data_IF_978997480965
#
_entry.id   IF_978997480965
#
_cell.length_a   1.000
_cell.length_b   1.000
_cell.length_c   1.000
_cell.angle_alpha   90.00
_cell.angle_beta   90.00
_cell.angle_gamma   90.00
#
_symmetry.space_group_name_H-M   'P 1'
#
loop_
_entity.id
_entity.type
_entity.pdbx_description
1 polymer ?
#
# COMPACT_ATOMS: atom_id res chain seq x y z
N UNK A 1 20.67 -2.51 24.68
CA UNK A 1 19.21 -2.91 24.20
C UNK A 1 19.56 -3.11 22.42
N UNK A 2 19.04 -4.18 22.42
CA UNK A 2 19.37 -5.32 20.55
C UNK A 2 18.17 -4.45 20.12
N UNK A 3 18.47 -3.63 18.98
CA UNK A 3 17.21 -3.29 18.07
C UNK A 3 16.60 -4.38 17.76
N UNK A 4 15.71 -5.11 17.96
CA UNK A 4 15.21 -5.83 17.28
C UNK A 4 14.88 -5.73 16.22
N UNK A 5 15.40 -6.40 15.13
CA UNK A 5 14.74 -6.18 13.87
C UNK A 5 13.73 -6.80 13.59
N UNK A 6 13.02 -6.04 13.09
CA UNK A 6 11.64 -6.36 12.88
C UNK A 6 11.52 -6.64 11.39
N UNK A 7 10.96 -7.35 10.81
CA UNK A 7 11.02 -8.67 9.57
C UNK A 7 9.41 -7.54 9.08
N UNK A 8 9.50 -7.72 7.55
CA UNK A 8 8.39 -7.34 6.98
C UNK A 8 8.14 -7.74 5.90
N UNK A 9 7.29 -8.22 5.33
CA UNK A 9 6.92 -8.34 3.70
C UNK A 9 7.81 -8.41 2.81
N UNK A 10 8.54 -8.81 1.65
CA UNK A 10 9.20 -8.31 0.66
C UNK A 10 8.33 -7.19 0.00
N UNK A 11 8.94 -6.39 -0.68
CA UNK A 11 8.06 -5.43 -1.46
C UNK A 11 8.15 -5.45 -3.03
N UNK A 12 7.60 -5.35 -3.66
CA UNK A 12 7.80 -5.58 -5.25
C UNK A 12 7.21 -4.29 -5.61
N UNK A 13 8.09 -3.90 -6.49
CA UNK A 13 7.92 -3.37 -7.74
C UNK A 13 6.73 -3.75 -8.48
N UNK A 14 5.58 -2.43 -8.56
CA UNK A 14 4.58 -2.74 -9.91
C UNK A 14 4.32 -1.36 -10.38
N UNK A 15 3.86 -1.79 -11.80
CA UNK A 15 3.20 -0.64 -12.78
C UNK A 15 1.83 -0.77 -12.35
N UNK A 16 1.45 0.44 -11.22
CA UNK A 16 0.31 0.46 -10.84
C UNK A 16 -0.24 1.74 -10.81
N UNK A 17 -1.54 2.03 -10.68
CA UNK A 17 -1.92 3.62 -10.59
C UNK A 17 -2.95 3.03 -9.08
N UNK A 18 -3.34 4.44 -8.42
CA UNK A 18 -3.88 3.85 -7.22
C UNK A 18 -4.63 5.37 -6.81
N UNK A 19 -6.25 4.94 -6.75
CA UNK A 19 -6.90 5.97 -6.45
C UNK A 19 -7.35 5.59 -4.51
N UNK A 20 -6.40 6.86 -4.30
CA UNK A 20 -6.88 7.28 -2.54
C UNK A 20 -7.96 7.82 -2.09
N UNK A 21 -8.86 6.94 -1.27
CA UNK A 21 -10.19 7.44 -1.18
C UNK A 21 -10.39 8.08 0.87
N UNK A 22 -10.53 9.24 1.40
CA UNK A 22 -10.39 9.59 2.62
C UNK A 22 -11.30 10.70 2.84
N UNK A 23 -12.23 10.53 4.07
CA UNK A 23 -13.07 11.26 4.04
C UNK A 23 -14.08 12.04 3.30
N UNK A 24 -14.17 11.09 1.69
CA UNK A 24 -15.10 11.97 0.46
C UNK A 24 -13.95 12.92 -0.45
N UNK A 25 -12.50 12.67 0.22
CA UNK A 25 -11.72 12.94 -1.11
C UNK A 25 -11.24 11.81 -1.79
N UNK A 26 -10.90 12.23 -3.20
CA UNK A 26 -10.03 11.31 -3.70
C UNK A 26 -8.78 11.99 -3.98
N UNK A 27 -7.55 11.24 -4.04
CA UNK A 27 -6.34 11.62 -4.68
C UNK A 27 -5.63 10.65 -5.90
N UNK A 28 -5.41 10.52 -6.94
CA UNK A 28 -4.36 10.00 -8.30
C UNK A 28 -2.92 9.89 -7.14
N UNK A 29 -2.77 8.55 -7.13
CA UNK A 29 -1.41 8.17 -6.73
C UNK A 29 -0.86 7.40 -7.85
N UNK A 30 0.62 7.48 -7.95
CA UNK A 30 1.64 6.13 -8.50
C UNK A 30 1.93 5.37 -7.54
N UNK A 31 1.69 4.07 -7.27
CA UNK A 31 2.68 3.19 -6.73
C UNK A 31 3.78 2.56 -6.74
N UNK A 32 4.25 2.82 -5.77
CA UNK A 32 6.06 2.79 -6.06
C UNK A 32 6.93 0.93 -5.69
N UNK A 33 5.46 0.47 -4.67
CA UNK A 33 5.65 -1.07 -4.70
C UNK A 33 4.64 -1.79 -3.61
N UNK A 34 4.61 -2.84 -3.62
CA UNK A 34 3.11 -3.56 -3.01
C UNK A 34 4.26 -4.87 -2.48
N UNK A 35 3.08 -5.35 -0.94
CA UNK A 35 3.65 -6.95 -0.60
C UNK A 35 2.17 -7.49 -0.31
N UNK A 36 2.48 -8.64 0.86
CA UNK A 36 1.28 -9.27 0.65
C UNK A 36 0.69 -8.26 2.04
N UNK A 37 0.85 -7.67 2.67
CA UNK A 37 0.24 -6.78 3.65
C UNK A 37 0.24 -5.09 3.58
N UNK A 38 0.83 -4.85 2.23
CA UNK A 38 0.64 -3.92 2.22
C UNK A 38 1.38 -2.64 0.81
N UNK A 39 0.79 -1.24 1.38
CA UNK A 39 1.24 -0.50 -0.04
C UNK A 39 2.30 0.82 -0.08
N UNK A 40 3.14 0.97 -1.18
CA UNK A 40 3.60 2.37 -0.41
C UNK A 40 2.92 3.11 -1.90
N UNK A 41 2.20 4.38 -1.98
CA UNK A 41 2.08 5.47 -2.70
C UNK A 41 2.54 6.80 -2.84
N UNK A 42 2.88 7.16 -3.92
CA UNK A 42 3.37 8.69 -3.86
C UNK A 42 2.10 9.49 -4.31
N UNK A 43 1.89 10.75 -3.65
CA UNK A 43 0.79 11.79 -4.57
C UNK A 43 1.60 11.90 -5.93
N UNK A 44 0.62 12.56 -7.14
CA UNK A 44 1.17 12.87 -8.30
C UNK A 44 0.89 14.51 -8.48
N UNK A 45 0.13 15.13 -7.15
CA UNK A 45 -0.07 16.74 -7.46
C UNK A 45 -0.40 17.20 -5.90
N UNK A 46 -0.57 18.15 -5.61
CA UNK A 46 -0.64 18.72 -4.38
C UNK A 46 -2.23 18.45 -4.03
N UNK A 47 -2.67 17.23 -3.86
CA UNK A 47 -4.26 17.00 -3.46
C UNK A 47 -4.62 16.90 -2.41
N UNK A 48 -5.96 17.27 -1.78
CA UNK A 48 -6.63 18.00 -0.48
C UNK A 48 -6.85 16.99 -0.10
N UNK A 49 -5.78 16.52 0.77
CA UNK A 49 -5.74 15.56 1.78
C UNK A 49 -4.53 16.06 2.85
N UNK A 50 -4.62 17.38 3.54
CA UNK A 50 -3.61 18.11 4.10
C UNK A 50 -3.87 17.39 5.71
N UNK A 51 -5.14 17.20 5.93
CA UNK A 51 -5.78 16.50 7.26
C UNK A 51 -5.37 14.84 7.36
N UNK A 52 -4.72 14.30 6.48
CA UNK A 52 -4.53 12.86 6.29
C UNK A 52 -3.09 12.73 7.48
N UNK A 53 -3.51 11.76 8.34
CA UNK A 53 -2.37 11.74 9.54
C UNK A 53 -2.63 9.89 9.24
N UNK A 54 -1.12 9.59 10.55
CA UNK A 54 -0.90 7.91 10.75
C UNK A 54 -1.75 7.70 11.27
N UNK A 55 -2.18 6.41 11.25
CA UNK A 55 -3.21 6.00 12.33
C UNK A 55 -5.04 6.20 10.96
N UNK A 56 -5.00 6.97 10.36
CA UNK A 56 -6.44 6.90 9.85
C UNK A 56 -6.58 6.08 8.64
N UNK A 57 -7.64 5.88 7.97
CA UNK A 57 -8.48 5.16 7.51
C UNK A 57 -8.47 4.94 5.97
N UNK A 58 -7.96 4.46 5.10
CA UNK A 58 -8.42 4.86 3.32
C UNK A 58 -8.93 3.94 3.38
N UNK A 59 -9.61 4.02 2.11
CA UNK A 59 -9.88 3.50 0.71
C UNK A 59 -8.77 3.11 -0.37
N UNK A 60 -8.59 2.12 -0.96
CA UNK A 60 -7.81 2.41 -1.97
C UNK A 60 -8.36 1.50 -2.85
N UNK A 61 -8.46 1.92 -4.74
CA UNK A 61 -8.60 1.37 -5.29
C UNK A 61 -7.09 1.35 -6.55
N UNK A 62 -6.97 0.40 -6.36
CA UNK A 62 -5.40 -0.41 -6.63
C UNK A 62 -5.26 -0.42 -8.55
N UNK A 63 -5.29 -0.42 -9.45
CA UNK A 63 -5.39 -0.68 -10.83
C UNK A 63 -3.85 -1.40 -10.99
N UNK A 64 -3.53 -2.78 -11.75
CA UNK A 64 -2.28 -3.07 -12.06
C UNK A 64 -2.38 -3.73 -13.17
N UNK A 65 -1.72 -2.47 -14.77
CA UNK A 65 -2.27 -2.90 -15.95
C UNK A 65 -3.82 -2.94 -16.21
N UNK A 66 -4.31 -3.79 -17.05
CA UNK A 66 -5.24 -3.92 -17.50
C UNK A 66 -6.09 -5.23 -16.53
N UNK A 67 -5.54 -5.64 -15.64
CA UNK A 67 -6.14 -7.44 -15.54
C UNK A 67 -6.74 -7.76 -13.74
N UNK A 68 -5.62 -6.82 -12.90
CA UNK A 68 -5.97 -6.34 -11.68
C UNK A 68 -5.97 -5.45 -11.02
N UNK A 69 -7.70 -5.20 -10.62
CA UNK A 69 -8.07 -4.62 -9.32
C UNK A 69 -7.73 -4.83 -8.06
N UNK A 70 -7.87 -4.16 -7.21
CA UNK A 70 -7.72 -4.37 -5.52
C UNK A 70 -9.02 -2.86 -5.29
N UNK A 71 -9.98 -3.40 -4.48
CA UNK A 71 -10.49 -2.21 -3.58
C UNK A 71 -10.25 -2.40 -1.91
N UNK A 72 -9.46 -1.91 -1.24
CA UNK A 72 -9.16 -2.56 0.05
C UNK A 72 -8.94 -1.19 1.27
N UNK A 73 -9.76 -1.32 1.80
CA UNK A 73 -9.65 -0.85 3.06
C UNK A 73 -7.88 -0.66 3.73
N UNK A 74 -7.24 0.05 3.40
CA UNK A 74 -5.84 0.20 4.50
C UNK A 74 -5.77 1.20 5.71
N UNK A 75 -4.94 1.23 6.65
CA UNK A 75 -4.21 2.25 7.57
C UNK A 75 -3.28 2.74 7.33
N UNK A 76 -3.08 4.49 7.24
CA UNK A 76 -2.11 4.96 7.19
C UNK A 76 -0.88 4.52 8.45
N UNK A 77 0.51 3.88 7.85
CA UNK A 77 1.42 3.47 8.49
C UNK A 77 2.65 4.52 8.53
N UNK A 78 2.75 5.58 7.73
CA UNK A 78 3.98 6.36 7.68
C UNK A 78 3.50 7.55 6.73
N UNK A 79 4.01 8.49 6.43
CA UNK A 79 3.86 10.29 5.56
C UNK A 79 5.42 10.14 5.63
N UNK A 80 5.80 10.58 4.48
CA UNK A 80 6.82 11.56 4.26
C UNK A 80 7.22 11.14 2.77
N UNK A 81 7.20 12.76 2.98
CA UNK A 81 8.30 13.49 1.16
C UNK A 81 7.18 13.06 0.47
N UNK A 82 5.84 13.30 0.82
CA UNK A 82 4.68 12.90 -0.59
C UNK A 82 4.37 11.43 -1.02
N UNK A 83 5.00 10.41 0.03
CA UNK A 83 4.75 9.53 -0.02
C UNK A 83 4.27 8.87 1.61
N UNK A 84 2.95 7.68 1.26
CA UNK A 84 2.36 7.15 1.95
C UNK A 84 2.34 6.11 1.72
N UNK A 85 2.71 5.08 3.54
CA UNK A 85 2.81 3.98 3.50
C UNK A 85 1.82 3.59 4.33
N UNK A 86 0.89 2.61 3.39
CA UNK A 86 -0.32 2.09 3.64
C UNK A 86 -0.21 0.40 4.01
N UNK A 87 -1.03 -0.08 5.21
CA UNK A 87 -0.87 -1.80 5.70
C UNK A 87 -2.14 -1.58 5.31
N UNK A 88 -2.59 -3.05 4.34
CA UNK A 88 -4.32 -3.58 4.35
C UNK A 88 -5.12 -3.54 5.73
N UNK A 89 -5.90 -3.50 5.69
CA UNK A 89 -6.47 -3.91 7.15
C UNK A 89 -7.44 -5.52 6.56
N UNK A 90 -7.65 -5.76 5.59
CA UNK A 90 -7.97 -7.29 5.09
C UNK A 90 -8.35 -7.32 3.72
N UNK A 91 -7.54 -7.94 2.76
CA UNK A 91 -7.85 -8.37 1.77
C UNK A 91 -8.41 -9.19 1.46
N UNK A 92 -9.55 -9.02 0.13
CA UNK A 92 -11.28 -9.46 0.21
C UNK A 92 -10.60 -11.07 -0.31
N UNK A 93 -11.40 -12.32 -0.12
CA UNK A 93 -10.93 -13.68 0.02
C UNK A 93 -10.56 -13.78 -1.69
N UNK A 94 -11.98 -13.41 -2.42
CA UNK A 94 -11.76 -13.48 -3.64
C UNK A 94 -10.61 -12.94 -4.25
N UNK A 95 -9.82 -11.91 -3.64
CA UNK A 95 -8.53 -11.27 -4.55
C UNK A 95 -7.44 -11.90 -4.24
N UNK A 96 -7.48 -12.64 -2.99
CA UNK A 96 -5.93 -13.04 -2.43
C UNK A 96 -5.04 -13.95 -3.06
N UNK A 97 -5.89 -14.85 -4.27
CA UNK A 97 -4.87 -15.45 -5.12
C UNK A 97 -4.49 -15.23 -6.16
N UNK A 98 -5.25 -13.85 -6.47
CA UNK A 98 -4.58 -13.29 -7.91
C UNK A 98 -3.44 -12.08 -7.40
N UNK A 99 -3.63 -11.79 -6.01
CA UNK A 99 -2.44 -11.04 -5.54
C UNK A 99 -1.61 -11.55 -4.82
N UNK A 100 -1.47 -12.92 -4.74
CA UNK A 100 -0.44 -13.98 -4.54
C UNK A 100 0.52 -14.25 -5.73
N UNK A 101 -0.42 -14.59 -6.74
CA UNK A 101 -0.06 -14.36 -8.26
C UNK A 101 0.92 -13.26 -8.83
N UNK A 102 0.11 -12.11 -8.37
CA UNK A 102 1.02 -10.54 -8.70
C UNK A 102 2.00 -11.18 -8.02
N UNK A 103 2.60 -10.88 -6.84
CA UNK A 103 3.60 -11.16 -6.17
C UNK A 103 4.76 -11.92 -6.28
N UNK A 104 3.98 -12.94 -6.61
CA UNK A 104 4.70 -14.51 -7.02
C UNK A 104 5.72 -14.93 -6.11
N UNK A 105 6.93 -14.96 -5.89
CA UNK A 105 8.06 -15.41 -4.96
C UNK A 105 8.17 -14.35 -3.21
N UNK A 106 8.09 -13.30 -4.04
CA UNK A 106 7.56 -11.86 -2.84
C UNK A 106 6.80 -12.22 -1.87
N UNK A 107 5.93 -13.22 -2.02
CA UNK A 107 4.71 -13.36 -1.26
C UNK A 107 4.66 -13.59 -0.15
N UNK A 108 6.01 -14.22 0.35
CA UNK A 108 6.12 -15.20 1.61
C UNK A 108 7.83 -14.51 1.75
N UNK A 109 8.33 -13.84 1.27
CA UNK A 109 9.40 -13.32 1.68
C UNK A 109 9.39 -12.50 2.89
N UNK A 110 10.31 -12.31 3.28
CA UNK A 110 10.12 -11.61 4.75
C UNK A 110 11.82 -10.46 4.92
N UNK A 111 11.80 -9.79 4.91
CA UNK A 111 12.92 -8.43 5.08
C UNK A 111 12.93 -8.08 5.94
N UNK A 112 14.27 -7.65 6.81
CA UNK A 112 14.85 -6.21 7.71
C UNK A 112 14.26 -5.47 7.53
N UNK A 113 13.77 -4.78 8.50
CA UNK A 113 13.11 -3.71 8.49
C UNK A 113 12.90 -3.05 9.93
N UNK A 114 13.95 -1.97 9.89
CA UNK A 114 14.06 -0.76 10.79
C UNK A 114 15.67 -0.19 11.06
N UNK A 115 16.14 1.12 11.10
CA UNK A 115 16.91 1.89 10.80
C UNK A 115 18.67 1.08 11.44
#
# INVERSE_FOLDING_TARGET
MTKDKQTRYARKSIEASCLLLFKGYSCVTDVKNISASGILVELLENENIDDLQVGDVCILEIVVNETFNLHVSSRVTRISDGQIALHYISIPEEKQVAMWQLLGDHVHEVEAYGT
#
